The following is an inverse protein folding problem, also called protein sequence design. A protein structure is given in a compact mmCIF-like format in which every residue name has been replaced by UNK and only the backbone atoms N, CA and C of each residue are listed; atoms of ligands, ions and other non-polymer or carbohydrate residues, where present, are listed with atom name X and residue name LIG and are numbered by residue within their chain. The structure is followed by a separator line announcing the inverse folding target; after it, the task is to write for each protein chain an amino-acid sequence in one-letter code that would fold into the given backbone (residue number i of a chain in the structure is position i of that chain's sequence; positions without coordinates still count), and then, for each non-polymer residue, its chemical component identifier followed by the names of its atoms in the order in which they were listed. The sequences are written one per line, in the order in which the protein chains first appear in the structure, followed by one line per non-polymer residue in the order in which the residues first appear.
data_IF_901631992524
#
_entry.id   IF_901631992524
#
_cell.length_a   1.000
_cell.length_b   1.000
_cell.length_c   1.000
_cell.angle_alpha   90.00
_cell.angle_beta   90.00
_cell.angle_gamma   90.00
#
_symmetry.space_group_name_H-M   'P 1'
#
loop_
_entity.id
_entity.type
_entity.pdbx_description
1 polymer ?
#
# COMPACT_ATOMS: atom_id res chain seq x y z
N UNK A 1 -17.94 10.79 17.75
CA UNK A 1 -17.84 10.60 16.73
C UNK A 1 -16.57 10.63 16.32
N UNK A 2 -15.66 9.48 16.05
CA UNK A 2 -14.59 8.74 15.26
C UNK A 2 -14.13 9.67 13.99
N UNK A 3 -13.52 10.85 13.75
CA UNK A 3 -13.25 10.89 12.19
C UNK A 3 -12.52 10.17 11.61
N UNK A 4 -13.02 9.29 10.94
CA UNK A 4 -11.95 8.32 9.75
C UNK A 4 -11.60 9.53 8.72
N UNK A 5 -10.35 8.60 8.36
CA UNK A 5 -9.54 9.48 7.33
C UNK A 5 -9.74 8.46 6.20
N UNK A 6 -10.41 8.91 5.15
CA UNK A 6 -10.19 7.92 4.05
C UNK A 6 -9.63 8.68 2.86
N UNK A 7 -8.87 7.83 1.99
CA UNK A 7 -8.47 8.30 0.24
C UNK A 7 -8.74 8.29 -0.66
N UNK A 8 -9.71 8.68 -1.52
CA UNK A 8 -9.86 8.58 -2.58
C UNK A 8 -8.90 8.60 -3.81
N UNK A 9 -8.43 7.71 -4.60
CA UNK A 9 -7.42 8.04 -5.93
C UNK A 9 -8.55 8.54 -7.25
N UNK A 10 -8.65 9.47 -8.23
CA UNK A 10 -9.33 9.95 -9.05
C UNK A 10 -7.92 10.74 -10.24
N UNK A 11 -8.09 10.16 -11.21
CA UNK A 11 -7.37 10.06 -12.31
C UNK A 11 -7.92 11.81 -12.76
N UNK A 12 -6.34 12.48 -13.31
CA UNK A 12 -6.44 13.60 -13.53
C UNK A 12 -6.18 13.93 -15.11
N UNK A 13 -7.11 15.43 -15.64
CA UNK A 13 -6.73 15.53 -17.14
C UNK A 13 -6.15 16.71 -16.95
N UNK A 14 -4.66 17.08 -16.34
CA UNK A 14 -4.36 18.61 -16.60
C UNK A 14 -4.39 18.63 -18.00
N UNK A 15 -3.89 20.39 -18.42
CA UNK A 15 -3.63 20.96 -19.54
C UNK A 15 -1.96 20.48 -19.57
N UNK A 16 -1.60 20.78 -20.75
CA UNK A 16 0.54 20.85 -21.10
C UNK A 16 0.84 21.82 -20.11
N UNK A 17 0.46 23.43 -19.61
CA UNK A 17 1.18 23.91 -19.11
C UNK A 17 0.83 23.43 -17.11
N UNK A 18 -0.20 23.13 -17.01
CA UNK A 18 -0.58 22.25 -15.64
C UNK A 18 0.75 20.84 -15.38
N UNK A 19 0.66 20.32 -16.90
CA UNK A 19 1.57 19.35 -16.84
C UNK A 19 3.09 19.55 -16.09
N UNK A 20 3.56 20.71 -16.96
CA UNK A 20 5.25 21.72 -17.20
C UNK A 20 5.03 21.66 -15.63
N UNK A 21 4.16 22.66 -14.77
CA UNK A 21 3.74 23.22 -13.79
C UNK A 21 4.04 22.21 -12.87
N UNK A 22 3.04 20.92 -12.72
CA UNK A 22 3.87 19.99 -11.91
C UNK A 22 4.82 19.12 -11.58
N UNK A 23 5.51 18.75 -12.91
CA UNK A 23 7.06 18.75 -13.28
C UNK A 23 8.00 19.77 -12.58
N UNK A 24 7.81 21.26 -12.56
CA UNK A 24 8.48 21.60 -11.75
C UNK A 24 8.58 21.47 -10.27
N UNK A 25 7.00 21.69 -9.84
CA UNK A 25 6.99 21.36 -8.25
C UNK A 25 7.50 20.24 -7.87
N UNK A 26 7.32 18.52 -8.92
CA UNK A 26 7.59 17.62 -8.15
C UNK A 26 9.45 17.69 -8.22
N UNK A 27 10.17 18.35 -9.06
CA UNK A 27 11.71 18.84 -9.04
C UNK A 27 11.70 19.58 -8.17
N UNK A 28 11.10 20.51 -7.63
CA UNK A 28 11.46 21.55 -6.68
C UNK A 28 11.03 20.58 -5.11
N UNK A 29 9.94 20.08 -4.83
CA UNK A 29 9.97 19.14 -4.16
C UNK A 29 11.02 18.28 -3.45
N UNK A 30 11.86 17.95 -4.18
CA UNK A 30 12.68 16.76 -4.25
C UNK A 30 14.22 17.49 -3.95
N UNK A 31 13.92 18.79 -4.22
CA UNK A 31 15.50 19.68 -4.28
C UNK A 31 15.62 20.02 -2.80
N UNK A 32 14.35 20.50 -2.20
CA UNK A 32 14.49 20.96 -1.01
C UNK A 32 14.61 20.05 -0.32
N UNK A 33 13.70 18.82 -0.17
CA UNK A 33 13.73 17.93 1.14
C UNK A 33 15.21 17.00 1.03
N UNK A 34 16.07 17.27 -0.41
CA UNK A 34 17.91 16.71 -0.43
C UNK A 34 18.32 17.64 0.07
N UNK A 35 18.18 19.21 -0.46
CA UNK A 35 19.33 20.03 0.51
C UNK A 35 19.05 19.92 2.11
N UNK A 36 17.99 19.83 2.46
CA UNK A 36 17.76 19.59 3.30
C UNK A 36 18.94 18.78 4.59
N UNK A 37 17.96 17.34 3.89
CA UNK A 37 18.71 16.14 4.37
C UNK A 37 20.42 16.49 4.31
N UNK A 38 20.81 17.25 3.62
CA UNK A 38 22.38 16.75 3.16
C UNK A 38 22.79 17.99 4.54
N UNK A 39 22.16 19.17 4.70
CA UNK A 39 22.96 19.82 5.67
C UNK A 39 22.60 19.21 6.91
N UNK A 40 21.39 18.51 7.41
CA UNK A 40 21.32 17.90 8.58
C UNK A 40 22.46 16.55 8.62
N UNK A 41 22.23 16.08 7.74
CA UNK A 41 23.69 14.68 7.33
C UNK A 41 25.04 15.20 7.91
N UNK A 42 25.48 16.55 7.01
CA UNK A 42 26.75 17.25 7.78
C UNK A 42 26.79 16.91 9.44
N UNK A 43 25.56 17.52 9.59
CA UNK A 43 25.68 17.73 11.62
C UNK A 43 25.06 16.36 12.74
N UNK A 44 24.92 15.31 11.94
CA UNK A 44 24.38 14.12 11.74
C UNK A 44 25.74 13.64 11.93
N UNK A 45 26.82 13.57 11.21
CA UNK A 45 28.22 13.18 11.03
C UNK A 45 29.26 13.84 12.51
N UNK A 46 28.67 14.58 12.62
CA UNK A 46 29.91 15.39 13.65
C UNK A 46 29.18 15.10 15.24
N UNK A 47 27.61 15.16 15.26
CA UNK A 47 27.23 15.19 16.78
C UNK A 47 25.82 14.20 16.17
N UNK A 48 26.45 12.92 16.53
CA UNK A 48 24.86 11.76 15.97
C UNK A 48 23.49 11.70 17.28
N UNK A 49 23.84 12.53 18.13
CA UNK A 49 22.67 12.31 19.57
C UNK A 49 21.77 14.10 18.89
N UNK A 50 22.07 14.74 17.95
CA UNK A 50 21.39 16.09 17.30
C UNK A 50 20.27 15.54 16.67
N UNK A 51 18.83 15.33 17.96
CA UNK A 51 18.05 14.86 16.54
C UNK A 51 17.05 16.28 15.81
N UNK A 52 16.67 16.25 14.85
CA UNK A 52 16.35 17.29 14.16
C UNK A 52 14.90 17.43 14.55
N UNK A 53 14.54 19.16 14.87
CA UNK A 53 13.43 19.40 15.22
C UNK A 53 12.24 20.07 13.70
N UNK A 54 10.83 19.82 13.82
CA UNK A 54 10.30 20.74 12.25
C UNK A 54 10.67 21.91 12.12
N UNK A 55 10.90 22.66 13.19
CA UNK A 55 11.39 23.75 12.94
C UNK A 55 12.77 24.19 12.34
N UNK A 56 13.92 23.15 12.92
CA UNK A 56 14.75 23.42 12.21
C UNK A 56 14.76 23.03 10.93
N UNK A 57 14.55 22.26 10.74
CA UNK A 57 14.60 21.37 9.39
C UNK A 57 13.48 22.79 8.09
N UNK A 58 12.59 23.14 9.24
CA UNK A 58 11.69 24.14 8.41
C UNK A 58 12.27 25.61 8.15
N UNK A 59 13.65 26.25 9.12
CA UNK A 59 14.19 27.36 8.78
C UNK A 59 15.33 27.04 7.63
N UNK A 60 15.99 26.37 7.43
CA UNK A 60 16.97 25.38 6.50
C UNK A 60 15.99 25.33 4.86
N UNK A 61 14.68 24.91 4.68
CA UNK A 61 13.86 24.92 3.77
C UNK A 61 13.84 26.60 3.49
N UNK A 62 13.09 27.37 4.26
CA UNK A 62 12.94 29.15 4.26
C UNK A 62 14.64 29.59 3.73
N UNK A 63 15.69 29.22 4.31
CA UNK A 63 17.25 29.78 3.94
C UNK A 63 16.98 29.36 2.33
N UNK A 64 17.20 28.48 2.04
CA UNK A 64 16.92 27.84 0.61
C UNK A 64 15.94 27.80 -0.14
N UNK A 65 14.71 28.84 0.34
CA UNK A 65 13.66 29.15 -0.81
C UNK A 65 14.10 30.35 -0.49
N UNK A 66 14.68 30.99 0.33
CA UNK A 66 15.36 32.70 -0.29
C UNK A 66 16.33 32.54 -1.10
N UNK A 67 17.64 31.82 -0.97
CA UNK A 67 18.73 32.03 -1.81
C UNK A 67 18.52 31.20 -3.44
N UNK A 68 17.04 30.64 -3.97
CA UNK A 68 16.91 29.95 -5.27
C UNK A 68 15.52 30.53 -5.16
N UNK A 69 15.41 31.55 -6.22
CA UNK A 69 14.29 32.45 -7.02
C UNK A 69 13.05 31.20 -7.63
N UNK A 70 13.37 30.44 -8.44
CA UNK A 70 12.24 29.61 -8.84
C UNK A 70 11.80 29.14 -7.77
N UNK A 71 12.06 28.55 -6.19
CA UNK A 71 11.61 27.95 -5.22
C UNK A 71 10.21 28.75 -4.59
N UNK A 72 10.34 29.97 -4.89
CA UNK A 72 9.66 31.02 -4.54
C UNK A 72 8.41 30.77 -5.11
N UNK A 73 8.79 30.92 -6.66
CA UNK A 73 7.27 30.37 -7.35
C UNK A 73 6.76 28.95 -7.27
N UNK A 74 7.08 28.28 -7.19
CA UNK A 74 6.79 27.08 -6.56
C UNK A 74 5.76 27.20 -5.68
N UNK A 75 4.71 25.89 -4.98
CA UNK A 75 3.37 25.92 -4.33
C UNK A 75 4.24 25.69 -2.85
N UNK A 76 3.49 26.22 -1.77
CA UNK A 76 4.64 26.53 -0.73
C UNK A 76 3.89 25.53 0.06
N UNK A 77 2.92 24.78 0.18
CA UNK A 77 2.31 24.07 1.47
C UNK A 77 2.87 22.41 0.75
N UNK A 78 3.36 22.12 -0.67
CA UNK A 78 4.51 20.88 -1.18
C UNK A 78 5.67 21.02 -0.19
N UNK A 79 6.27 22.17 -0.46
CA UNK A 79 7.58 22.06 -0.42
C UNK A 79 7.64 22.19 1.74
N UNK A 80 6.44 22.64 2.35
CA UNK A 80 6.46 22.55 3.45
C UNK A 80 6.11 21.10 4.32
N UNK A 81 5.28 20.45 3.14
CA UNK A 81 5.29 19.16 3.43
C UNK A 81 6.11 17.87 3.03
N UNK A 82 7.26 18.54 2.42
CA UNK A 82 8.44 17.57 2.31
C UNK A 82 9.18 17.49 3.08
N UNK A 83 9.32 19.02 4.52
CA UNK A 83 10.08 18.83 5.34
C UNK A 83 9.07 18.00 6.68
N UNK A 84 7.81 17.95 6.44
CA UNK A 84 6.99 17.28 7.42
C UNK A 84 7.34 15.65 7.31
N UNK A 85 7.39 15.27 6.25
CA UNK A 85 7.80 14.03 5.58
C UNK A 85 8.67 13.38 5.85
N UNK A 86 10.10 14.32 5.84
CA UNK A 86 11.26 14.24 6.44
C UNK A 86 12.08 13.86 8.21
N UNK A 87 10.87 14.83 8.22
CA UNK A 87 10.83 15.14 9.83
C UNK A 87 10.63 14.03 10.51
N UNK A 88 8.81 13.20 10.10
CA UNK A 88 8.56 12.04 10.35
C UNK A 88 9.28 10.88 10.11
N UNK A 89 10.35 10.64 9.01
CA UNK A 89 10.78 10.07 9.04
C UNK A 89 12.18 9.81 9.57
N UNK A 90 12.69 11.04 10.32
CA UNK A 90 13.49 11.20 11.38
C UNK A 90 13.08 10.72 12.82
N UNK A 91 11.68 11.29 13.13
CA UNK A 91 11.07 11.07 14.26
C UNK A 91 11.16 9.00 14.26
N UNK A 92 11.10 8.45 12.90
CA UNK A 92 10.60 7.26 13.20
C UNK A 92 12.28 6.17 13.34
N UNK A 93 12.93 7.13 12.97
CA UNK A 93 14.32 6.47 12.71
C UNK A 93 15.13 6.39 14.22
N UNK A 94 14.83 7.17 14.80
CA UNK A 94 15.01 7.63 16.30
C UNK A 94 14.20 7.04 17.53
N UNK A 95 12.86 6.62 16.89
CA UNK A 95 12.03 5.93 17.67
C UNK A 95 12.49 4.30 17.91
N UNK A 96 12.76 3.79 16.37
CA UNK A 96 12.98 2.40 16.68
C UNK A 96 14.32 1.85 15.51
N UNK A 97 15.07 1.34 16.29
CA UNK A 97 16.19 1.25 15.98
C UNK A 97 16.44 0.53 14.37
N UNK A 98 15.05 -0.38 14.05
CA UNK A 98 15.43 -1.19 12.77
C UNK A 98 14.83 -0.65 11.81
N UNK A 99 14.71 1.41 11.84
CA UNK A 99 14.39 2.16 10.68
C UNK A 99 15.76 2.44 10.20
N UNK A 100 15.96 2.72 8.92
CA UNK A 100 17.14 3.08 8.37
C UNK A 100 17.27 4.69 8.55
N UNK A 101 18.42 5.37 8.42
CA UNK A 101 18.74 6.68 7.72
C UNK A 101 17.64 7.30 6.71
N UNK A 102 16.92 8.53 7.17
CA UNK A 102 16.13 9.04 5.30
C UNK A 102 17.24 9.27 4.71
N UNK A 103 17.00 8.43 3.20
CA UNK A 103 17.55 8.87 2.04
C UNK A 103 17.44 9.92 1.26
N UNK A 104 18.74 9.76 0.57
CA UNK A 104 18.18 11.23 -0.64
C UNK A 104 17.43 10.86 -1.81
N UNK A 105 16.87 11.36 -2.23
CA UNK A 105 15.67 11.19 -3.42
C UNK A 105 16.24 11.48 -4.25
N UNK A 106 16.10 10.17 -5.40
CA UNK A 106 17.10 10.40 -6.92
C UNK A 106 15.97 10.75 -7.75
N UNK A 107 17.14 11.72 -9.21
CA UNK A 107 15.65 11.67 -10.29
C UNK A 107 15.12 10.74 -10.81
N UNK A 108 15.73 9.31 -10.94
CA UNK A 108 15.25 8.66 -11.23
C UNK A 108 14.15 7.65 -10.69
N UNK A 109 14.06 7.70 -9.44
CA UNK A 109 13.04 6.61 -8.22
C UNK A 109 11.58 6.75 -9.06
N UNK A 110 11.36 7.81 -10.49
CA UNK A 110 10.03 7.65 -10.48
C UNK A 110 9.04 7.80 -9.47
N UNK A 111 8.83 8.32 -8.45
CA UNK A 111 8.86 9.41 -7.32
C UNK A 111 8.33 10.55 -7.79
N UNK A 112 7.21 10.79 -8.58
CA UNK A 112 6.42 12.10 -8.94
C UNK A 112 5.31 12.67 -8.56
N UNK A 113 5.45 12.51 -7.31
CA UNK A 113 4.27 13.56 -6.23
C UNK A 113 5.01 15.02 -5.40
N UNK A 114 3.27 15.06 -5.00
CA UNK A 114 3.31 16.56 -4.45
C UNK A 114 2.07 16.28 -3.65
N UNK A 115 2.34 16.83 -2.14
CA UNK A 115 0.83 17.11 -0.91
C UNK A 115 0.67 18.52 -1.10
N UNK A 116 -0.50 18.61 -1.01
CA UNK A 116 -0.76 20.20 -0.92
C UNK A 116 -2.23 20.34 0.43
N UNK A 117 -1.69 20.97 1.48
CA UNK A 117 -2.96 21.11 2.45
C UNK A 117 -3.85 21.70 1.41
N UNK A 118 -5.23 21.48 2.64
CA UNK A 118 -6.53 22.15 1.99
C UNK A 118 -6.98 22.88 3.14
N UNK A 119 -7.24 23.67 3.54
CA UNK A 119 -7.71 24.83 4.57
C UNK A 119 -9.10 24.04 4.73
N UNK A 120 -9.19 24.37 6.10
CA UNK A 120 -10.83 23.96 6.69
C UNK A 120 -11.92 24.52 6.21
N UNK A 121 -12.88 23.90 5.41
CA UNK A 121 -13.98 24.27 4.71
C UNK A 121 -14.23 24.40 3.42
N UNK A 122 -12.75 24.54 3.26
CA UNK A 122 -12.51 24.94 1.59
C UNK A 122 -13.07 24.40 0.69
N UNK A 123 -14.09 24.75 -0.28
CA UNK A 123 -14.41 23.18 -1.21
C UNK A 123 -13.79 23.99 -2.50
N UNK A 124 -13.03 22.48 -2.81
CA UNK A 124 -12.13 22.66 -3.91
C UNK A 124 -12.80 21.73 -4.96
N UNK A 125 -13.76 20.79 -4.63
CA UNK A 125 -14.40 20.22 -5.98
C UNK A 125 -15.61 20.51 -6.45
N UNK A 126 -15.66 20.71 -7.72
CA UNK A 126 -17.07 21.37 -8.27
C UNK A 126 -17.04 20.67 -9.44
N UNK A 127 -18.50 19.79 -9.88
CA UNK A 127 -18.36 19.70 -11.24
C UNK A 127 -17.40 18.94 -12.21
N UNK A 128 -16.81 17.74 -11.07
CA UNK A 128 -15.62 17.23 -11.91
C UNK A 128 -14.22 17.95 -11.68
N UNK A 129 -14.39 19.06 -11.26
CA UNK A 129 -12.77 19.68 -11.56
C UNK A 129 -12.35 19.90 -10.23
N UNK A 130 -10.88 19.63 -9.60
CA UNK A 130 -10.33 20.20 -8.43
C UNK A 130 -9.35 21.47 -8.59
N UNK A 131 -9.87 22.29 -8.10
CA UNK A 131 -9.13 23.77 -7.90
C UNK A 131 -7.91 23.44 -7.20
N UNK A 132 -7.08 23.37 -7.31
CA UNK A 132 -5.51 23.80 -6.39
C UNK A 132 -5.14 25.11 -6.30
N UNK A 133 -4.54 25.25 -5.61
CA UNK A 133 -3.81 26.58 -5.39
C UNK A 133 -2.59 26.56 -6.63
N UNK A 134 -1.84 27.62 -7.17
CA UNK A 134 -1.36 27.88 -8.52
C UNK A 134 -1.41 27.32 -9.65
N UNK A 135 -2.47 26.29 -9.43
CA UNK A 135 -2.62 25.20 -10.72
C UNK A 135 -4.15 25.41 -11.62
N UNK A 136 -5.10 26.15 -10.95
CA UNK A 136 -6.11 26.25 -11.32
C UNK A 136 -7.30 25.23 -11.22
N UNK A 137 -8.49 25.47 -12.01
CA UNK A 137 -9.42 23.78 -12.07
C UNK A 137 -9.16 22.82 -12.78
N UNK A 138 -8.93 21.44 -12.65
CA UNK A 138 -7.68 20.62 -13.62
C UNK A 138 -9.75 19.34 -13.40
N UNK A 139 -9.85 19.17 -14.61
CA UNK A 139 -10.90 18.17 -14.94
C UNK A 139 -10.32 16.90 -13.91
N UNK A 140 -11.49 16.00 -13.37
CA UNK A 140 -11.00 14.62 -13.40
C UNK A 140 -11.64 13.61 -13.48
N UNK A 141 -11.65 12.08 -13.82
CA UNK A 141 -12.47 11.35 -14.59
C UNK A 141 -12.35 10.34 -13.06
N UNK A 142 -13.41 10.14 -12.34
CA UNK A 142 -13.94 8.66 -11.57
C UNK A 142 -15.48 8.08 -11.83
N UNK A 143 -15.39 7.51 -10.99
CA UNK A 143 -17.07 6.75 -10.68
C UNK A 143 -17.96 7.34 -10.52
N UNK A 144 -19.36 7.42 -10.87
CA UNK A 144 -20.46 7.69 -10.32
C UNK A 144 -20.53 8.10 -9.10
N UNK A 145 -20.23 7.08 -8.32
CA UNK A 145 -20.59 6.68 -6.83
C UNK A 145 -18.99 7.71 -6.12
N UNK A 146 -18.19 7.55 -6.57
CA UNK A 146 -16.57 8.45 -6.01
C UNK A 146 -17.63 10.21 -6.34
N UNK A 147 -17.96 10.08 -7.48
CA UNK A 147 -18.59 11.49 -7.72
C UNK A 147 -19.60 11.98 -6.57
N UNK A 148 -20.57 10.94 -6.90
CA UNK A 148 -21.80 11.84 -5.82
C UNK A 148 -20.94 11.98 -4.19
N UNK A 149 -20.12 11.23 -3.59
CA UNK A 149 -19.64 11.06 -2.78
C UNK A 149 -18.36 12.91 -2.73
N UNK A 150 -17.78 13.14 -3.67
CA UNK A 150 -16.46 13.97 -3.27
C UNK A 150 -17.43 15.72 -3.68
N UNK A 151 -18.93 15.63 -4.05
CA UNK A 151 -19.74 16.46 -4.38
C UNK A 151 -20.87 16.68 -3.07
N UNK A 152 -20.62 15.56 -1.87
CA UNK A 152 -21.54 15.91 -1.30
C UNK A 152 -21.37 17.49 -0.22
N UNK A 153 -22.69 18.00 -0.13
CA UNK A 153 -22.13 19.13 1.22
C UNK A 153 -21.70 19.08 1.98
N UNK A 154 -20.85 19.77 3.21
CA UNK A 154 -19.94 19.44 4.03
C UNK A 154 -19.04 18.04 4.24
N UNK A 155 -18.22 17.91 3.27
CA UNK A 155 -17.69 16.85 2.80
C UNK A 155 -15.72 17.65 3.22
N UNK A 156 -15.60 17.48 3.87
CA UNK A 156 -14.10 17.95 4.85
C UNK A 156 -12.79 17.19 4.14
N UNK A 157 -12.25 18.07 3.29
CA UNK A 157 -11.07 18.11 2.26
C UNK A 157 -9.81 18.26 3.33
N UNK A 158 -8.77 17.21 3.61
CA UNK A 158 -7.43 17.35 4.67
C UNK A 158 -6.66 17.96 4.26
N UNK A 159 -5.95 17.27 3.06
CA UNK A 159 -5.23 17.56 1.96
C UNK A 159 -5.51 16.25 0.43
N UNK A 160 -4.75 17.24 -0.49
CA UNK A 160 -4.57 16.41 -1.71
C UNK A 160 -3.20 15.83 -2.32
N UNK A 161 -3.30 14.63 -2.68
CA UNK A 161 -0.85 14.23 -3.07
C UNK A 161 -1.63 13.87 -4.90
N UNK A 162 -1.01 14.96 -5.37
CA UNK A 162 -1.20 14.78 -7.04
C UNK A 162 0.61 13.98 -6.96
N UNK A 163 0.15 12.40 -7.64
CA UNK A 163 0.86 11.62 -8.35
C UNK A 163 1.27 11.10 -9.72
N UNK A 164 1.85 11.36 -9.90
CA UNK A 164 2.29 11.08 -12.04
C UNK A 164 2.57 9.60 -11.31
N UNK A 165 2.05 8.80 -12.48
CA UNK A 165 2.58 6.91 -12.33
C UNK A 165 3.44 6.64 -13.86
N UNK A 166 3.78 7.37 -14.34
CA UNK A 166 4.74 7.87 -15.98
C UNK A 166 3.77 7.60 -17.20
N UNK A 167 2.33 7.40 -16.54
CA UNK A 167 1.43 7.76 -17.93
C UNK A 167 0.42 8.73 -17.62
N UNK A 168 -0.51 8.58 -16.24
CA UNK A 168 -1.35 9.30 -16.02
C UNK A 168 -1.56 10.05 -14.84
N UNK A 169 -1.74 11.13 -14.32
CA UNK A 169 -1.69 12.04 -13.06
C UNK A 169 -3.19 11.63 -12.65
N UNK A 170 -2.36 11.41 -11.30
CA UNK A 170 -3.40 11.00 -10.05
C UNK A 170 -3.75 12.39 -9.04
N UNK A 171 -5.06 12.30 -8.21
CA UNK A 171 -5.41 12.99 -7.29
C UNK A 171 -5.40 11.97 -6.23
N UNK A 172 -4.65 12.18 -5.07
CA UNK A 172 -5.24 11.40 -4.36
C UNK A 172 -5.86 12.18 -2.97
N UNK A 173 -7.47 11.96 -2.53
CA UNK A 173 -7.68 13.44 -1.75
C UNK A 173 -8.00 12.26 -0.60
N UNK A 174 -7.52 13.23 0.70
CA UNK A 174 -7.56 12.52 1.84
C UNK A 174 -8.89 13.50 2.66
N UNK A 175 -9.84 12.75 2.54
CA UNK A 175 -11.51 12.91 3.24
C UNK A 175 -11.10 12.72 4.99
N UNK A 176 -11.78 13.60 5.28
CA UNK A 176 -12.59 12.98 6.71
C UNK A 176 -14.33 12.49 6.60
N UNK A 177 -14.69 11.27 6.46
CA UNK A 177 -15.94 10.77 6.09
C UNK A 177 -16.58 10.43 7.51
N UNK A 178 -17.90 10.96 7.73
CA UNK A 178 -18.43 10.01 9.06
C UNK A 178 -18.49 8.41 8.76
N UNK A 179 -19.28 7.96 10.08
CA UNK A 179 -18.80 6.52 10.12
C UNK A 179 -20.01 5.93 9.08
N UNK A 180 -18.95 5.02 8.27
CA UNK A 180 -19.14 4.05 7.80
C UNK A 180 -20.33 3.21 8.22
N UNK A 181 -21.43 3.01 7.69
CA UNK A 181 -22.50 1.67 8.25
C UNK A 181 -21.93 0.62 8.12
N UNK A 182 -22.01 0.08 9.79
CA UNK A 182 -21.28 -1.07 10.11
C UNK A 182 -22.30 -2.26 9.71
N UNK A 183 -21.12 -3.27 9.58
CA UNK A 183 -21.84 -5.03 9.14
C UNK A 183 -22.77 -5.36 10.76
N UNK A 184 -23.39 -6.14 10.69
CA UNK A 184 -23.82 -7.20 11.76
C UNK A 184 -22.75 -8.29 12.07
N UNK A 185 -22.63 -8.63 13.09
CA UNK A 185 -21.78 -9.50 13.57
C UNK A 185 -22.36 -10.94 13.15
N UNK A 186 -21.97 -11.30 12.13
CA UNK A 186 -22.12 -12.80 11.56
C UNK A 186 -21.67 -14.22 12.11
N UNK A 187 -21.02 -14.12 13.62
CA UNK A 187 -20.79 -15.34 14.31
C UNK A 187 -19.48 -15.66 13.66
N UNK A 188 -19.28 -15.75 12.50
CA UNK A 188 -18.37 -16.81 11.73
C UNK A 188 -16.95 -16.62 11.90
N UNK A 189 -16.25 -17.69 11.74
CA UNK A 189 -14.54 -17.22 12.15
C UNK A 189 -13.96 -18.11 11.08
N UNK A 190 -12.60 -17.64 10.70
CA UNK A 190 -12.16 -18.43 9.82
C UNK A 190 -10.43 -18.15 10.15
N UNK A 191 -9.92 -19.65 9.66
CA UNK A 191 -8.63 -19.83 9.98
C UNK A 191 -7.47 -19.68 8.22
N UNK A 192 -7.16 -18.58 8.23
CA UNK A 192 -6.06 -18.45 7.26
C UNK A 192 -4.75 -18.98 6.91
N UNK A 193 -4.48 -20.17 6.38
CA UNK A 193 -3.22 -20.88 5.91
C UNK A 193 -2.18 -19.73 4.72
N UNK A 194 -1.66 -19.37 4.87
CA UNK A 194 -0.27 -18.41 3.77
C UNK A 194 0.39 -19.05 3.23
N UNK A 195 0.60 -19.21 2.40
CA UNK A 195 1.49 -20.38 1.29
C UNK A 195 2.28 -19.76 0.12
N UNK A 196 3.49 -20.06 -0.45
CA UNK A 196 4.27 -19.84 -1.79
C UNK A 196 3.95 -20.41 -2.83
N UNK A 197 2.73 -21.30 -3.06
CA UNK A 197 2.58 -23.06 -3.33
C UNK A 197 1.77 -22.49 -4.56
N UNK A 198 1.87 -23.24 -5.85
CA UNK A 198 0.84 -23.19 -7.21
C UNK A 198 -0.38 -23.39 -6.75
N UNK A 199 -0.74 -23.88 -5.75
CA UNK A 199 -2.03 -24.64 -5.32
C UNK A 199 -3.01 -23.65 -4.44
N UNK A 200 -2.87 -22.24 -4.30
CA UNK A 200 -3.65 -21.64 -3.36
C UNK A 200 -2.50 -20.71 -2.59
N UNK A 201 -2.52 -19.30 -2.52
CA UNK A 201 -1.41 -18.42 -1.80
C UNK A 201 -2.22 -18.34 -0.31
N UNK A 202 -3.49 -18.02 -0.46
CA UNK A 202 -4.57 -18.19 0.70
C UNK A 202 -5.13 -19.27 0.55
N UNK A 203 -5.12 -19.94 1.88
CA UNK A 203 -6.49 -21.13 1.80
C UNK A 203 -7.23 -21.06 3.25
N UNK A 204 -8.02 -20.72 3.05
CA UNK A 204 -8.95 -20.44 4.12
C UNK A 204 -9.58 -22.17 5.00
N UNK A 205 -10.13 -22.33 5.99
CA UNK A 205 -10.66 -23.13 6.50
C UNK A 205 -12.19 -24.03 6.14
N UNK A 206 -12.86 -23.33 5.10
CA UNK A 206 -14.03 -23.34 4.57
C UNK A 206 -13.37 -23.80 3.78
N UNK A 207 -12.59 -24.04 3.38
CA UNK A 207 -11.74 -24.87 1.91
C UNK A 207 -11.54 -24.23 0.68
N UNK A 208 -11.86 -22.60 0.90
CA UNK A 208 -11.59 -21.64 -0.78
C UNK A 208 -9.55 -21.63 -0.78
N UNK A 209 -9.64 -21.91 -1.87
CA UNK A 209 -8.14 -21.45 -2.30
C UNK A 209 -8.04 -20.29 -3.27
N UNK A 210 -7.57 -19.11 -2.67
CA UNK A 210 -7.46 -17.82 -3.42
C UNK A 210 -6.17 -18.04 -4.43
N UNK A 211 -6.32 -17.61 -5.58
CA UNK A 211 -5.52 -17.36 -6.64
C UNK A 211 -5.78 -15.79 -7.13
N UNK A 212 -4.27 -15.34 -7.88
CA UNK A 212 -4.47 -14.27 -8.48
C UNK A 212 -3.79 -14.04 -10.22
N UNK A 213 -4.21 -13.93 -11.13
CA UNK A 213 -3.30 -14.28 -12.08
C UNK A 213 -3.03 -13.04 -12.70
N UNK A 214 -2.14 -12.83 -13.02
CA UNK A 214 -0.96 -11.66 -14.29
C UNK A 214 -0.19 -12.23 -15.22
N UNK A 215 -0.69 -13.36 -15.54
CA UNK A 215 0.08 -14.04 -16.64
C UNK A 215 0.47 -13.55 -17.81
N UNK A 216 -0.87 -13.24 -18.48
CA UNK A 216 -0.88 -12.32 -19.51
C UNK A 216 -0.21 -11.09 -19.39
N UNK A 217 -0.43 -10.31 -17.96
CA UNK A 217 0.73 -8.76 -18.07
C UNK A 217 2.42 -9.13 -18.54
N UNK A 218 2.50 -10.36 -17.48
CA UNK A 218 3.83 -10.85 -17.49
C UNK A 218 4.87 -11.14 -18.58
N UNK A 219 3.70 -11.95 -20.03
CA UNK A 219 4.13 -12.63 -20.61
C UNK A 219 3.98 -11.00 -21.49
N UNK A 220 3.24 -10.38 -21.83
CA UNK A 220 3.60 -9.00 -22.11
C UNK A 220 4.57 -8.19 -21.89
N UNK A 221 5.11 -8.00 -20.33
CA UNK A 221 6.20 -6.95 -19.91
C UNK A 221 7.54 -7.80 -20.60
N UNK A 222 7.43 -9.61 -20.64
CA UNK A 222 9.13 -9.92 -20.96
C UNK A 222 8.74 -10.04 -22.69
N UNK A 223 7.98 -9.90 -23.41
CA UNK A 223 8.02 -9.87 -24.77
C UNK A 223 8.34 -8.17 -24.77
N UNK A 224 7.95 -6.68 -24.62
CA UNK A 224 8.67 -5.90 -24.58
C UNK A 224 9.50 -5.49 -24.14
N UNK A 225 10.01 -6.08 -22.85
CA UNK A 225 11.69 -6.07 -21.97
C UNK A 225 12.56 -6.77 -23.41
N UNK A 226 12.34 -7.79 -24.40
CA UNK A 226 13.23 -8.67 -25.25
C UNK A 226 12.86 -7.42 -26.52
N UNK A 227 11.75 -6.46 -27.22
CA UNK A 227 12.15 -5.56 -28.11
C UNK A 227 12.79 -4.64 -27.40
N UNK A 228 12.86 -3.86 -26.76
CA UNK A 228 13.96 -2.70 -25.56
C UNK A 228 15.25 -3.16 -25.84
N UNK A 229 15.63 -4.59 -25.62
CA UNK A 229 16.85 -4.76 -25.28
C UNK A 229 18.12 -4.51 -26.42
N UNK A 230 17.31 -5.22 -27.89
CA UNK A 230 18.21 -4.37 -29.07
C UNK A 230 18.25 -2.98 -28.92
N UNK A 231 17.56 -2.13 -28.39
CA UNK A 231 17.50 -0.95 -28.64
C UNK A 231 18.51 -0.10 -28.17
N UNK A 232 19.57 0.04 -28.97
CA UNK A 232 21.40 0.48 -28.66
C UNK A 232 21.06 2.21 -28.35
N UNK A 233 20.52 2.99 -29.25
CA UNK A 233 20.02 4.29 -29.17
C UNK A 233 19.43 5.13 -27.94
N UNK A 234 19.53 5.29 -27.13
CA UNK A 234 18.85 5.95 -25.87
C UNK A 234 17.79 6.45 -25.81
N UNK A 235 17.37 7.42 -27.09
CA UNK A 235 16.87 8.73 -26.95
C UNK A 235 15.99 8.38 -28.27
N UNK A 236 15.53 7.11 -29.12
CA UNK A 236 15.01 6.43 -30.63
C UNK A 236 13.20 6.79 -29.92
N UNK A 237 12.90 7.51 -31.11
CA UNK A 237 11.13 7.56 -30.54
C UNK A 237 10.72 6.15 -30.20
N UNK A 238 10.90 5.12 -31.22
CA UNK A 238 10.60 3.43 -30.68
C UNK A 238 10.92 3.19 -29.40
N UNK A 239 12.14 3.35 -28.83
CA UNK A 239 12.43 3.13 -27.91
C UNK A 239 11.92 3.76 -26.47
N UNK A 240 11.47 4.78 -26.75
CA UNK A 240 10.31 5.93 -26.25
C UNK A 240 9.24 5.19 -25.78
N UNK A 241 8.13 4.81 -27.11
CA UNK A 241 6.99 4.44 -27.34
C UNK A 241 7.60 3.06 -26.71
N UNK A 242 8.46 1.90 -26.39
CA UNK A 242 8.22 0.36 -26.12
C UNK A 242 8.13 0.65 -24.51
N UNK A 243 8.86 1.88 -24.04
CA UNK A 243 9.29 2.18 -22.54
C UNK A 243 7.95 2.69 -22.11
N UNK A 244 6.94 3.36 -22.72
CA UNK A 244 5.52 3.83 -22.84
C UNK A 244 4.95 2.89 -22.27
N UNK A 245 5.02 1.92 -23.47
CA UNK A 245 4.15 0.61 -23.02
C UNK A 245 4.38 -0.39 -22.44
N UNK A 246 5.68 0.00 -21.85
CA UNK A 246 6.30 -1.17 -20.52
C UNK A 246 5.29 -0.67 -19.69
N UNK A 247 5.47 0.88 -19.22
CA UNK A 247 4.72 1.10 -17.78
C UNK A 247 3.54 0.93 -18.27
N UNK A 248 2.97 1.11 -19.65
CA UNK A 248 1.35 0.66 -19.26
C UNK A 248 0.90 -0.62 -18.33
N UNK A 249 2.19 -1.81 -18.86
CA UNK A 249 1.62 -3.28 -18.10
C UNK A 249 2.36 -3.12 -17.29
N UNK A 250 3.14 -2.72 -16.72
CA UNK A 250 3.65 -2.79 -14.95
C UNK A 250 2.26 -2.10 -14.28
N UNK A 251 1.85 -0.96 -14.95
CA UNK A 251 0.81 -0.39 -13.99
C UNK A 251 -0.60 -1.03 -13.75
N UNK A 252 -0.83 -1.33 -15.07
CA UNK A 252 -2.29 -2.33 -15.21
C UNK A 252 -1.74 -3.68 -14.30
N UNK A 253 -0.45 -4.53 -14.14
CA UNK A 253 -0.41 -5.33 -13.32
C UNK A 253 -0.74 -5.00 -12.01
N UNK A 254 0.02 -3.62 -11.31
CA UNK A 254 -0.20 -3.47 -10.33
C UNK A 254 -1.75 -2.99 -9.75
N UNK A 255 -1.87 -2.49 -10.68
CA UNK A 255 -3.45 -1.92 -10.31
C UNK A 255 -4.59 -3.21 -10.48
N UNK A 256 -4.58 -4.16 -10.84
CA UNK A 256 -5.17 -5.48 -11.06
C UNK A 256 -4.87 -6.34 -9.35
N UNK A 257 -3.93 -6.01 -8.89
CA UNK A 257 -3.66 -6.84 -7.71
C UNK A 257 -4.00 -5.84 -6.53
N UNK A 258 -3.81 -4.19 -6.50
CA UNK A 258 -4.64 -3.54 -5.92
C UNK A 258 -6.00 -4.02 -5.54
N UNK A 259 -6.84 -4.11 -6.75
CA UNK A 259 -8.01 -4.37 -6.82
C UNK A 259 -8.53 -5.60 -6.43
N UNK A 260 -8.01 -6.84 -6.38
CA UNK A 260 -7.77 -8.17 -6.22
C UNK A 260 -7.67 -7.89 -4.56
N UNK A 261 -7.03 -7.42 -4.00
CA UNK A 261 -6.67 -7.20 -2.57
C UNK A 261 -7.56 -6.52 -2.08
N UNK A 262 -8.24 -5.24 -2.12
CA UNK A 262 -9.38 -4.43 -1.96
C UNK A 262 -10.98 -5.42 -1.60
N UNK A 263 -11.18 -6.12 -2.83
CA UNK A 263 -11.93 -7.02 -2.57
C UNK A 263 -12.00 -7.78 -2.08
N UNK A 264 -11.13 -8.70 -1.88
CA UNK A 264 -11.03 -10.01 -1.04
C UNK A 264 -11.28 -9.08 0.14
N UNK A 265 -9.85 -8.11 0.62
CA UNK A 265 -9.91 -7.89 2.20
C UNK A 265 -11.54 -7.65 2.73
N UNK A 266 -12.10 -6.78 1.59
CA UNK A 266 -13.76 -6.14 1.85
C UNK A 266 -14.48 -7.68 1.85
N UNK A 267 -14.72 -8.70 1.10
CA UNK A 267 -15.45 -9.67 1.33
C UNK A 267 -15.24 -10.70 2.15
N UNK A 268 -14.11 -10.96 2.80
CA UNK A 268 -13.80 -11.46 4.29
C UNK A 268 -14.21 -10.75 5.43
N UNK A 269 -14.05 -9.59 5.47
CA UNK A 269 -14.55 -8.84 6.69
C UNK A 269 -16.01 -8.99 6.48
N UNK A 270 -16.69 -8.60 5.18
CA UNK A 270 -17.86 -8.66 5.20
C UNK A 270 -18.46 -10.64 6.09
N UNK A 271 -17.87 -11.41 5.30
CA UNK A 271 -18.42 -12.98 5.71
C UNK A 271 -18.05 -13.11 7.49
N UNK A 272 -16.80 -12.65 7.41
CA UNK A 272 -16.36 -13.24 9.45
C UNK A 272 -16.14 -12.10 9.85
N UNK A 273 -15.90 -12.12 11.71
CA UNK A 273 -16.37 -11.92 12.82
C UNK A 273 -14.81 -12.04 12.83
N UNK A 274 -14.10 -13.18 13.30
CA UNK A 274 -12.68 -13.38 13.13
C UNK A 274 -11.83 -13.97 12.21
N UNK A 275 -10.74 -13.49 12.07
CA UNK A 275 -9.84 -14.33 11.15
C UNK A 275 -7.94 -14.58 11.78
N UNK A 276 -7.75 -15.93 11.69
CA UNK A 276 -6.53 -16.33 12.33
C UNK A 276 -6.24 -16.45 11.32
N UNK A 277 -4.54 -16.02 11.16
CA UNK A 277 -3.38 -16.34 10.55
C UNK A 277 -1.97 -16.99 11.40
N UNK A 278 -0.91 -17.31 11.20
CA UNK A 278 0.08 -17.29 11.56
C UNK A 278 1.13 -16.35 12.21
N UNK A 279 1.47 -16.20 12.99
CA UNK A 279 2.47 -15.12 13.37
C UNK A 279 3.58 -14.99 12.20
N UNK A 280 4.26 -16.21 11.87
CA UNK A 280 5.19 -15.96 11.11
C UNK A 280 5.41 -15.61 9.55
N UNK A 281 3.60 -15.03 8.87
CA UNK A 281 3.48 -14.40 7.89
C UNK A 281 4.36 -13.51 7.18
N UNK A 282 5.02 -12.69 7.91
CA UNK A 282 5.80 -11.39 7.39
C UNK A 282 7.31 -11.95 6.81
N UNK A 283 7.91 -13.61 6.97
CA UNK A 283 8.76 -14.67 6.79
C UNK A 283 7.95 -14.24 5.06
N UNK A 284 7.11 -14.73 4.75
CA UNK A 284 6.69 -15.52 4.03
C UNK A 284 6.68 -14.58 2.58
N UNK A 285 7.23 -15.02 1.48
CA UNK A 285 7.03 -14.04 0.17
C UNK A 285 6.46 -15.07 -0.56
N UNK A 286 4.85 -14.82 -1.29
CA UNK A 286 4.08 -15.21 -2.26
C UNK A 286 4.56 -14.49 -3.42
N UNK A 287 5.43 -15.20 -4.80
CA UNK A 287 5.59 -15.22 -6.01
C UNK A 287 4.72 -15.04 -7.09
N UNK A 288 4.29 -14.44 -7.48
CA UNK A 288 3.35 -14.10 -7.98
C UNK A 288 3.83 -14.40 -9.98
N UNK A 289 3.57 -15.55 -10.68
CA UNK A 289 3.44 -15.60 -12.21
C UNK A 289 4.97 -15.75 -12.81
N UNK A 290 5.54 -16.84 -12.13
CA UNK A 290 7.41 -16.74 -12.69
C UNK A 290 8.34 -15.93 -12.59
N UNK A 291 9.13 -16.16 -13.55
CA UNK A 291 10.40 -15.23 -14.16
C UNK A 291 10.21 -13.64 -13.94
N UNK A 292 9.29 -13.05 -13.75
CA UNK A 292 9.04 -11.47 -13.05
C UNK A 292 7.74 -11.33 -12.33
N UNK A 293 8.84 -12.26 -10.96
CA UNK A 293 7.86 -12.28 -10.06
C UNK A 293 7.49 -10.95 -9.45
N UNK A 294 6.41 -10.75 -9.58
CA UNK A 294 5.34 -9.58 -8.52
C UNK A 294 4.99 -10.71 -7.20
N UNK A 295 5.65 -9.31 -6.03
CA UNK A 295 5.26 -10.30 -4.36
C UNK A 295 4.53 -9.99 -4.34
N UNK A 296 3.32 -10.83 -3.59
CA UNK A 296 2.07 -10.42 -3.23
C UNK A 296 2.60 -9.63 -1.48
N UNK A 297 1.88 -8.50 -1.54
CA UNK A 297 2.18 -7.64 -0.33
C UNK A 297 1.71 -7.62 0.86
N UNK A 298 2.16 -9.45 1.54
CA UNK A 298 0.66 -9.59 2.54
C UNK A 298 1.17 -8.97 3.75
N UNK A 299 1.74 -7.80 4.36
CA UNK A 299 1.56 -6.97 5.16
C UNK A 299 0.57 -6.03 5.01
N UNK A 300 0.95 -5.76 3.67
CA UNK A 300 -0.38 -4.73 3.20
C UNK A 300 -1.79 -4.89 2.99
N UNK A 301 -1.90 -6.56 2.99
CA UNK A 301 -3.66 -6.95 3.11
C UNK A 301 -3.56 -7.23 4.08
N UNK A 302 -3.56 -7.58 5.52
CA UNK A 302 -3.01 -7.55 6.84
C UNK A 302 -3.77 -6.72 6.89
N UNK A 303 -2.81 -5.49 6.89
CA UNK A 303 -3.05 -3.85 7.57
C UNK A 303 -4.46 -3.60 6.83
N UNK A 304 -4.75 -3.87 5.95
CA UNK A 304 -5.78 -3.61 5.22
C UNK A 304 -7.27 -4.13 5.77
N UNK A 305 -7.10 -5.60 6.21
CA UNK A 305 -8.23 -6.46 6.92
C UNK A 305 -8.57 -5.84 8.28
N UNK A 306 -7.37 -5.39 8.82
CA UNK A 306 -7.66 -4.22 10.20
C UNK A 306 -7.92 -3.12 9.86
N UNK A 307 -8.04 -2.26 9.20
CA UNK A 307 -8.57 -1.63 8.51
C UNK A 307 -9.75 -1.34 8.75
N UNK A 308 -10.31 -2.29 7.73
CA UNK A 308 -11.68 -2.46 6.70
C UNK A 308 -12.19 -2.98 8.86
N UNK A 309 -11.92 -4.14 9.32
CA UNK A 309 -12.96 -4.39 10.87
C UNK A 309 -12.87 -3.24 11.40
N UNK A 310 -12.15 -1.93 11.85
CA UNK A 310 -12.23 -0.64 12.27
C UNK A 310 -12.83 0.04 11.67
N UNK A 311 -13.38 -0.04 9.84
CA UNK A 311 -14.35 0.62 9.43
C UNK A 311 -15.64 -0.04 9.40
N UNK A 312 -15.43 -1.27 9.21
CA UNK A 312 -16.87 -1.91 9.31
C UNK A 312 -17.39 -3.09 10.11
N UNK A 313 -16.41 -3.57 11.10
CA UNK A 313 -17.18 -4.38 12.38
C UNK A 313 -15.96 -4.04 13.58
N UNK A 314 -16.02 -2.65 14.21
CA UNK A 314 -15.29 -2.22 15.03
C UNK A 314 -15.19 -3.40 16.28
N UNK A 315 -16.83 -3.85 16.68
CA UNK A 315 -16.74 -5.06 17.89
C UNK A 315 -16.81 -6.27 17.32
N UNK A 316 -16.09 -6.44 15.93
CA UNK A 316 -15.07 -7.73 15.87
C UNK A 316 -13.81 -7.98 16.49
N UNK A 317 -13.48 -8.84 16.57
CA UNK A 317 -12.42 -9.11 17.36
C UNK A 317 -11.10 -8.93 16.24
N UNK A 318 -11.63 -9.61 14.87
CA UNK A 318 -11.26 -9.03 13.73
C UNK A 318 -9.76 -9.69 13.08
N UNK A 319 -8.63 -9.25 13.44
CA UNK A 319 -7.61 -10.03 12.70
C UNK A 319 -6.72 -10.29 13.70
N UNK A 320 -6.58 -11.53 14.06
CA UNK A 320 -5.72 -12.61 15.34
C UNK A 320 -5.00 -13.45 15.03
N UNK A 321 -3.70 -13.75 15.81
CA UNK A 321 -2.42 -14.40 15.35
C UNK A 321 -2.10 -15.45 16.28
N UNK A 322 -1.83 -16.51 16.03
CA UNK A 322 -1.37 -17.57 16.85
C UNK A 322 -0.05 -18.44 16.19
N UNK A 323 -0.04 -19.56 16.76
CA UNK A 323 1.84 -20.12 16.75
C UNK A 323 1.50 -20.93 15.73
N UNK A 324 2.47 -20.94 15.12
CA UNK A 324 2.62 -22.04 13.71
C UNK A 324 3.12 -23.21 13.93
N UNK A 325 3.58 -24.00 14.74
CA UNK A 325 4.38 -24.98 15.15
C UNK A 325 3.35 -26.28 15.04
N UNK A 326 3.81 -26.45 14.02
CA UNK A 326 2.79 -28.25 13.05
C UNK A 326 1.98 -28.43 12.97
N UNK A 327 1.34 -26.95 12.54
CA UNK A 327 -0.10 -26.51 11.70
C UNK A 327 -0.24 -27.41 10.52
N UNK A 328 0.49 -27.38 10.34
CA UNK A 328 0.38 -28.19 8.23
C UNK A 328 0.36 -29.81 8.36
N UNK A 329 0.96 -30.38 9.72
CA UNK A 329 1.88 -31.67 10.15
C UNK A 329 0.21 -32.27 11.28
N UNK A 330 0.04 -31.74 11.97
CA UNK A 330 -1.08 -32.15 12.57
C UNK A 330 -2.78 -32.76 12.17
N UNK A 331 -3.24 -33.95 12.45
CA UNK A 331 -4.64 -33.91 11.60
C UNK A 331 -5.61 -33.40 12.47
N UNK A 332 -6.21 -32.47 11.77
CA UNK A 332 -7.57 -31.50 12.81
C UNK A 332 -8.46 -32.26 13.05
N UNK A 333 -8.80 -33.85 12.43
CA UNK A 333 -9.82 -34.34 13.20
C UNK A 333 -9.55 -34.83 14.56
N UNK A 334 -8.05 -35.38 14.68
CA UNK A 334 -7.92 -36.09 15.89
C UNK A 334 -6.34 -35.80 16.77
N UNK A 335 -6.06 -34.83 16.20
CA UNK A 335 -4.54 -34.16 16.53
C UNK A 335 -3.52 -34.90 16.74
N UNK A 336 -3.40 -36.16 16.07
CA UNK A 336 -2.10 -36.97 15.59
C UNK A 336 -1.11 -35.78 14.59
N UNK A 337 -0.05 -36.04 15.54
CA UNK A 337 1.26 -35.15 14.20
C UNK A 337 1.83 -36.17 13.95
N UNK A 338 1.94 -36.23 12.13
CA UNK A 338 2.36 -36.70 11.63
C UNK A 338 4.01 -36.24 11.06
N UNK A 339 4.88 -37.10 12.09
CA UNK A 339 6.46 -35.87 12.35
C UNK A 339 7.04 -36.24 10.59
N UNK A 340 6.57 -37.81 10.17
CA UNK A 340 7.49 -37.72 8.75
C UNK A 340 6.99 -37.42 7.76
N UNK A 341 5.96 -36.33 7.80
CA UNK A 341 5.02 -35.77 6.49
C UNK A 341 6.27 -34.90 6.01
N UNK A 342 6.78 -35.73 4.80
CA UNK A 342 7.26 -34.41 3.66
C UNK A 342 6.62 -32.96 3.41
N UNK A 343 7.61 -32.37 2.82
CA UNK A 343 6.77 -30.76 2.67
C UNK A 343 6.45 -30.51 1.54
N UNK A 344 6.67 -31.63 0.62
CA UNK A 344 6.27 -31.89 -0.87
C UNK A 344 4.44 -32.46 -1.07
N UNK A 345 4.58 -33.14 -0.06
CA UNK A 345 3.41 -33.77 0.38
C UNK A 345 1.46 -32.87 0.47
N UNK A 346 0.77 -32.58 -0.69
CA UNK A 346 -0.24 -31.94 -0.34
C UNK A 346 -1.53 -32.57 0.09
N UNK A 347 -1.44 -34.42 -0.10
CA UNK A 347 -2.85 -34.62 0.11
C UNK A 347 -2.23 -35.74 1.10
N UNK A 348 -2.65 -36.38 2.22
CA UNK A 348 -2.27 -36.97 3.18
C UNK A 348 -3.45 -38.06 3.81
N UNK A 349 -3.46 -39.11 4.44
CA UNK A 349 -4.28 -39.88 5.13
C UNK A 349 -3.93 -39.82 6.56
N UNK A 350 -4.58 -39.51 7.45
CA UNK A 350 -3.80 -39.45 8.81
C UNK A 350 -4.26 -41.03 9.39
N UNK A 351 -2.39 -41.49 9.61
CA UNK A 351 -2.78 -42.80 10.36
C UNK A 351 -3.20 -43.43 11.29
N UNK A 352 -3.75 -42.47 12.15
CA UNK A 352 -4.73 -42.44 13.21
C UNK A 352 -5.74 -42.68 12.90
N UNK A 353 -6.64 -41.52 12.45
CA UNK A 353 -7.91 -41.81 12.38
C UNK A 353 -8.69 -41.75 10.59
N UNK A 354 -7.70 -42.34 9.74
CA UNK A 354 -7.76 -42.49 8.04
C UNK A 354 -8.21 -41.70 7.87
N UNK A 355 -8.72 -40.26 8.61
CA UNK A 355 -8.93 -39.07 7.53
C UNK A 355 -8.26 -38.74 6.24
N UNK A 356 -8.52 -38.55 5.20
CA UNK A 356 -8.21 -37.66 3.91
C UNK A 356 -7.99 -36.18 4.04
N UNK A 357 -6.66 -35.88 4.20
CA UNK A 357 -6.63 -34.27 4.01
C UNK A 357 -5.86 -33.74 3.19
N UNK A 358 -6.49 -32.94 2.75
CA UNK A 358 -5.29 -31.79 2.14
C UNK A 358 -4.47 -30.74 3.17
N UNK A 359 -3.39 -30.88 2.77
CA UNK A 359 -2.73 -30.36 3.83
C UNK A 359 -2.60 -28.56 3.82
N UNK A 360 -2.82 -28.42 2.87
CA UNK A 360 -3.03 -26.52 3.08
C UNK A 360 -4.51 -26.34 3.80
N UNK A 361 -5.44 -26.91 3.74
CA UNK A 361 -7.16 -26.99 4.02
C UNK A 361 -7.06 -27.13 5.66
N UNK A 362 -6.31 -28.13 5.67
CA UNK A 362 -5.87 -28.90 7.28
C UNK A 362 -5.34 -28.09 7.98
N UNK A 363 -4.14 -27.44 7.33
CA UNK A 363 -3.39 -26.46 7.96
C UNK A 363 -4.12 -25.29 8.69
N UNK A 364 -5.31 -24.76 7.65
CA UNK A 364 -5.98 -23.58 8.05
C UNK A 364 -6.94 -24.00 9.32
N UNK A 365 -7.75 -25.29 9.10
CA UNK A 365 -8.28 -25.85 9.88
C UNK A 365 -7.52 -25.31 11.58
N UNK A 366 -6.26 -26.21 11.87
CA UNK A 366 -5.77 -26.22 12.71
C UNK A 366 -4.99 -24.54 13.08
N UNK A 367 -5.32 -24.01 12.36
CA UNK A 367 -4.85 -22.27 13.05
C UNK A 367 -6.11 -21.71 13.55
N UNK A 368 -7.22 -22.25 12.95
CA UNK A 368 -8.49 -21.88 13.23
C UNK A 368 -8.91 -22.23 14.94
N UNK A 369 -8.63 -23.89 14.83
CA UNK A 369 -8.85 -24.34 16.39
C UNK A 369 -7.94 -23.80 17.08
N UNK A 370 -6.58 -23.10 17.05
CA UNK A 370 -5.83 -23.00 17.92
C UNK A 370 -5.77 -21.64 18.78
N UNK A 371 -7.05 -21.04 17.82
CA UNK A 371 -7.74 -19.78 18.39
C UNK A 371 -8.67 -20.02 19.42
N UNK A 372 -8.70 -19.75 20.64
CA UNK A 372 -9.91 -19.66 21.68
C UNK A 372 -9.93 -18.37 22.12
N UNK A 373 -11.11 -17.91 22.42
CA UNK A 373 -11.69 -16.80 22.55
C UNK A 373 -10.93 -15.87 23.87
N UNK A 374 -10.53 -14.31 23.39
CA UNK A 374 -9.56 -13.71 24.49
C UNK A 374 -8.32 -13.97 24.41
N UNK A 375 -7.88 -15.12 23.56
CA UNK A 375 -6.26 -15.46 23.21
C UNK A 375 -5.99 -14.25 22.50
N UNK A 376 -5.76 -12.30 22.69
CA UNK A 376 -5.24 -11.66 22.08
C UNK A 376 -3.59 -11.26 22.60
N UNK A 377 -3.00 -12.44 22.28
CA UNK A 377 -1.44 -12.17 22.01
C UNK A 377 -1.32 -10.65 21.61
N UNK A 378 -0.77 -9.72 22.56
CA UNK A 378 -0.38 -8.35 22.83
C UNK A 378 0.07 -7.96 21.45
N UNK A 379 -0.49 -7.05 21.13
CA UNK A 379 -0.12 -5.93 19.78
C UNK A 379 2.17 -5.81 20.21
N UNK A 380 2.08 -6.06 19.34
CA UNK A 380 3.77 -6.13 19.33
C UNK A 380 3.74 -4.63 19.39
N UNK A 381 4.74 -4.05 19.65
CA UNK A 381 4.96 -2.40 19.20
C UNK A 381 5.76 -2.66 18.09
#
# INVERSE_FOLDING_TARGET
MDKRVMAIKVRLKPSPEQIEEFHKNFGCVRKVYNLTLNEYNKLYEKDNSIKPTYTFLYNLMMKYKKSIPYLDKMESTSLQQSIRDLTNAFNNFFKNPAHNLPTFHRKKDKKFSFRQTIPPNKKIIEKNKISLRKYGKIPFQTSKEYRKLLNQPGLKINNITIKYDGIHYYAIININYDALKHFELTGKKIGVDINSNKNGWIVTSDGVKEHFDVNHENKMIKYLNQLISPCRKKLSRKKKELLKRLQKQYNKRTNKLQDYIEKLSYNIVKKYDVIVFEKNYAKIKILIGGEQNLIFPLSKFINKLKKKFEWYKPEAEGVVFVDAKNTSKTCHKCGHINENLDVKTRDWICPKCGEKLDRDVNAAINILNRWTPGDCLESTQ
#
